data_IF_186550322861
#
_entry.id   IF_186550322861
#
_cell.length_a   1.000
_cell.length_b   1.000
_cell.length_c   1.000
_cell.angle_alpha   90.00
_cell.angle_beta   90.00
_cell.angle_gamma   90.00
#
_symmetry.space_group_name_H-M   'P 1'
#
loop_
_entity.id
_entity.type
_entity.pdbx_description
1 polymer ?
#
# COMPACT_ATOMS: atom_id res chain seq x y z
N UNK A 1 10.62 0.07 -3.03
CA UNK A 1 10.33 0.15 -4.42
C UNK A 1 10.64 0.94 -5.45
N UNK A 2 10.49 0.93 -6.57
CA UNK A 2 10.68 1.60 -7.44
C UNK A 2 9.67 1.97 -8.44
N UNK A 3 10.04 3.10 -8.91
CA UNK A 3 8.88 3.94 -10.04
C UNK A 3 9.82 3.76 -11.38
N UNK A 4 9.07 3.42 -12.51
CA UNK A 4 9.67 3.43 -13.87
C UNK A 4 8.24 4.10 -14.62
N UNK A 5 9.15 5.21 -15.76
CA UNK A 5 8.49 6.04 -16.58
C UNK A 5 8.27 5.92 -17.84
N UNK A 6 7.01 4.93 -18.75
CA UNK A 6 7.59 5.41 -20.25
C UNK A 6 8.18 6.50 -20.65
N UNK A 7 8.62 6.35 -21.72
CA UNK A 7 9.83 7.60 -22.61
C UNK A 7 8.48 8.58 -23.35
N UNK A 8 7.20 7.99 -23.95
CA UNK A 8 6.46 8.80 -24.52
C UNK A 8 5.00 7.87 -24.27
N UNK A 9 3.99 8.72 -24.30
CA UNK A 9 2.41 7.95 -24.19
C UNK A 9 2.31 6.88 -25.10
N UNK A 10 1.53 6.49 -24.93
CA UNK A 10 1.13 4.41 -25.86
C UNK A 10 0.24 5.69 -27.47
N UNK A 11 0.20 5.34 -28.61
CA UNK A 11 -0.36 5.71 -29.58
C UNK A 11 -2.22 5.67 -29.28
N UNK A 12 -2.75 6.14 -29.24
CA UNK A 12 -4.19 6.49 -29.31
C UNK A 12 -4.63 6.17 -27.30
N UNK A 13 -3.97 6.31 -26.26
CA UNK A 13 -4.13 5.85 -24.64
C UNK A 13 -4.73 7.08 -24.27
N UNK A 14 -5.94 6.57 -23.99
CA UNK A 14 -7.39 7.38 -23.45
C UNK A 14 -7.74 6.71 -22.21
N UNK A 15 -6.58 6.35 -21.24
CA UNK A 15 -6.36 6.06 -19.62
C UNK A 15 -5.08 6.01 -19.50
N UNK A 16 -4.72 6.25 -18.07
CA UNK A 16 -3.97 6.17 -17.48
C UNK A 16 -3.30 4.69 -16.96
N UNK A 17 -1.90 4.64 -17.91
CA UNK A 17 -1.46 3.18 -18.17
C UNK A 17 -0.47 2.92 -16.48
N UNK A 18 -0.76 3.28 -15.17
CA UNK A 18 0.13 2.42 -14.36
C UNK A 18 -0.48 0.77 -13.93
N UNK A 19 1.01 0.42 -13.45
CA UNK A 19 1.36 -0.91 -13.45
C UNK A 19 1.96 -1.18 -11.99
N UNK A 20 1.02 -1.76 -10.87
CA UNK A 20 1.63 -1.74 -9.58
C UNK A 20 2.03 -3.16 -10.05
N UNK A 21 3.38 -3.51 -9.36
CA UNK A 21 3.66 -5.32 -9.12
C UNK A 21 4.24 -5.37 -7.93
N UNK A 22 3.72 -6.22 -7.00
CA UNK A 22 4.20 -6.45 -5.62
C UNK A 22 4.29 -8.11 -5.59
N UNK A 23 5.71 -8.13 -4.93
CA UNK A 23 6.11 -9.67 -4.80
C UNK A 23 7.18 -9.82 -3.89
N UNK A 24 6.69 -10.48 -2.86
CA UNK A 24 7.38 -11.35 -1.83
C UNK A 24 8.18 -12.31 -2.27
N UNK A 25 9.60 -12.13 -2.20
CA UNK A 25 10.87 -12.98 -2.15
C UNK A 25 10.69 -13.55 -1.29
N UNK A 26 11.03 -15.50 -1.34
CA UNK A 26 10.96 -16.88 -1.09
C UNK A 26 12.00 -16.46 0.15
N UNK A 27 13.43 -15.45 -0.53
CA UNK A 27 14.20 -15.31 0.64
C UNK A 27 14.38 -14.99 1.48
N UNK A 28 13.60 -13.45 1.34
CA UNK A 28 12.74 -12.88 2.62
C UNK A 28 12.68 -13.59 3.90
N UNK A 29 12.14 -14.68 3.55
CA UNK A 29 11.62 -15.60 4.56
C UNK A 29 12.88 -16.46 5.46
N UNK A 30 13.99 -16.35 4.44
CA UNK A 30 15.20 -17.24 4.39
C UNK A 30 15.01 -18.71 3.74
N UNK A 31 14.02 -18.73 3.01
CA UNK A 31 13.67 -19.70 2.53
C UNK A 31 13.95 -20.35 0.82
N UNK A 32 14.11 -21.01 0.26
CA UNK A 32 14.55 -21.81 -1.34
C UNK A 32 12.96 -21.49 -1.92
N UNK A 33 12.80 -21.40 -3.37
CA UNK A 33 11.23 -21.41 -3.49
C UNK A 33 11.04 -22.88 -3.93
N UNK A 34 9.67 -23.38 -4.07
CA UNK A 34 9.30 -24.81 -3.45
C UNK A 34 9.34 -24.86 -4.90
N UNK A 35 8.77 -26.13 -5.36
CA UNK A 35 8.31 -26.87 -6.85
C UNK A 35 10.29 -27.46 -7.18
N UNK A 36 9.79 -28.26 -8.26
CA UNK A 36 10.93 -28.76 -8.66
C UNK A 36 11.87 -27.54 -9.18
N UNK A 37 11.57 -26.95 -10.21
CA UNK A 37 12.40 -25.83 -10.42
C UNK A 37 13.26 -24.72 -9.99
N UNK A 38 12.46 -24.93 -8.13
CA UNK A 38 13.37 -24.08 -7.67
C UNK A 38 13.54 -22.42 -7.86
N UNK A 39 12.57 -21.95 -8.73
CA UNK A 39 12.57 -20.30 -9.20
C UNK A 39 11.16 -20.39 -8.21
N UNK A 40 10.94 -18.92 -8.26
CA UNK A 40 9.72 -18.03 -8.32
C UNK A 40 9.02 -18.41 -9.08
N UNK A 41 7.47 -18.01 -8.78
CA UNK A 41 6.51 -18.63 -9.50
C UNK A 41 5.85 -17.42 -9.88
N UNK A 42 4.45 -17.78 -10.35
CA UNK A 42 3.45 -16.32 -10.61
C UNK A 42 2.97 -15.78 -9.45
N UNK A 43 2.87 -14.46 -9.76
CA UNK A 43 2.63 -13.81 -8.33
C UNK A 43 1.11 -14.85 -7.62
N UNK A 44 1.43 -14.66 -6.22
CA UNK A 44 0.30 -15.47 -5.70
C UNK A 44 -0.88 -14.40 -5.35
N UNK A 45 -2.06 -15.17 -5.22
CA UNK A 45 -3.62 -14.60 -5.15
C UNK A 45 -3.26 -13.26 -4.02
N UNK A 46 -2.43 -13.52 -3.12
CA UNK A 46 -2.00 -12.34 -1.76
C UNK A 46 -1.12 -11.23 -2.72
N UNK A 47 -0.43 -11.93 -3.68
CA UNK A 47 0.32 -10.82 -4.11
C UNK A 47 -0.34 -9.92 -5.02
N UNK A 48 -1.14 -10.45 -5.89
CA UNK A 48 -1.61 -10.11 -6.55
C UNK A 48 -3.06 -8.99 -6.02
N UNK A 49 -3.56 -9.29 -4.80
CA UNK A 49 -4.22 -7.87 -3.93
C UNK A 49 -3.39 -7.32 -3.59
N UNK A 50 -2.35 -7.39 -2.91
CA UNK A 50 -1.38 -6.19 -2.06
C UNK A 50 -1.43 -5.73 -3.11
N UNK A 51 -1.27 -5.69 -4.84
CA UNK A 51 -0.46 -5.18 -5.97
C UNK A 51 -1.90 -3.80 -6.33
N UNK A 52 -3.14 -4.74 -6.26
CA UNK A 52 -4.89 -3.86 -6.30
C UNK A 52 -4.57 -2.79 -4.94
N UNK A 53 -4.53 -3.37 -4.04
CA UNK A 53 -4.48 -2.07 -2.75
C UNK A 53 -3.81 -1.14 -2.78
N UNK A 54 -2.29 -1.18 -3.37
CA UNK A 54 -1.49 -0.04 -3.55
C UNK A 54 -2.17 1.01 -4.79
N UNK A 55 -2.27 -0.02 -6.08
CA UNK A 55 -2.80 0.45 -7.01
C UNK A 55 -3.81 2.06 -6.81
N UNK A 56 -5.13 0.80 -6.03
CA UNK A 56 -6.46 1.77 -6.16
C UNK A 56 -6.07 3.49 -5.80
N UNK A 57 -5.58 3.72 -4.87
CA UNK A 57 -5.43 4.86 -4.22
C UNK A 57 -4.63 5.90 -4.48
N UNK A 58 -3.50 5.34 -5.49
CA UNK A 58 -2.10 5.69 -5.93
C UNK A 58 -3.44 6.28 -7.24
N UNK A 59 -4.19 6.43 -8.40
CA UNK A 59 -4.20 6.07 -9.53
C UNK A 59 -5.04 7.37 -9.39
N UNK A 60 -6.10 7.82 -8.78
CA UNK A 60 -6.83 8.96 -8.30
C UNK A 60 -5.89 9.93 -8.68
N UNK A 61 -4.34 10.31 -8.08
CA UNK A 61 -3.38 11.02 -7.28
C UNK A 61 -2.52 11.56 -8.81
N UNK A 62 -2.92 10.97 -9.86
CA UNK A 62 -1.87 11.32 -11.35
C UNK A 62 -3.22 12.08 -11.74
N UNK A 63 -2.53 13.49 -12.85
CA UNK A 63 -3.22 13.89 -13.57
C UNK A 63 -3.95 13.39 -14.46
N UNK A 64 -5.00 13.80 -14.88
CA UNK A 64 -6.19 12.98 -16.10
C UNK A 64 -5.38 12.95 -17.20
N UNK A 65 -4.59 14.49 -17.61
CA UNK A 65 -3.94 14.61 -18.79
C UNK A 65 -2.38 13.43 -19.04
N UNK A 66 -2.26 12.85 -17.92
CA UNK A 66 -0.88 12.21 -17.52
C UNK A 66 -0.75 10.88 -17.98
N UNK A 67 -0.66 10.72 -19.66
CA UNK A 67 -0.91 9.42 -20.25
C UNK A 67 0.55 8.67 -20.23
N UNK A 68 0.85 8.96 -19.58
CA UNK A 68 2.74 8.39 -19.77
C UNK A 68 2.83 7.16 -19.08
N UNK A 69 2.93 5.98 -19.59
CA UNK A 69 3.34 4.51 -18.83
C UNK A 69 4.06 4.34 -17.58
N UNK A 70 3.31 4.23 -16.03
CA UNK A 70 4.28 4.29 -14.97
C UNK A 70 3.77 2.87 -14.29
N UNK A 71 5.28 2.46 -14.29
CA UNK A 71 5.28 0.74 -13.23
C UNK A 71 5.70 1.59 -12.29
N UNK A 72 5.33 1.08 -10.72
CA UNK A 72 5.53 0.91 -9.58
C UNK A 72 6.03 -0.79 -9.22
N UNK A 73 6.96 -0.87 -8.60
CA UNK A 73 7.96 -2.44 -8.33
C UNK A 73 7.83 -2.36 -6.72
N UNK A 74 7.24 -3.47 -6.26
CA UNK A 74 7.51 -3.52 -4.87
C UNK A 74 7.53 -4.70 -4.52
N UNK A 75 8.74 -4.90 -3.82
CA UNK A 75 9.74 -6.07 -3.75
C UNK A 75 10.17 -6.21 -2.24
N UNK A 76 9.67 -7.15 -1.84
CA UNK A 76 10.38 -7.18 -0.36
C UNK A 76 11.38 -8.41 -0.40
N UNK A 77 12.22 -7.58 0.41
CA UNK A 77 13.63 -8.70 0.09
C UNK A 77 14.16 -8.82 1.87
N UNK A 78 13.29 -8.33 2.90
CA UNK A 78 13.44 -9.04 4.13
C UNK A 78 11.67 -9.21 4.78
N UNK A 79 11.50 -9.91 5.34
CA UNK A 79 10.27 -9.99 6.38
C UNK A 79 10.59 -10.80 7.65
N UNK A 80 9.60 -10.11 8.88
CA UNK A 80 9.30 -11.13 9.81
C UNK A 80 7.84 -11.53 10.00
N UNK A 81 8.28 -12.65 10.65
CA UNK A 81 6.60 -13.93 10.58
C UNK A 81 5.50 -12.98 10.81
N UNK A 82 5.45 -12.05 12.35
CA UNK A 82 4.49 -11.54 12.35
C UNK A 82 3.93 -10.55 12.38
N UNK A 83 5.13 -9.49 10.75
CA UNK A 83 4.48 -8.41 10.72
C UNK A 83 4.14 -8.71 9.02
N UNK A 84 2.95 -7.93 8.81
CA UNK A 84 2.43 -8.11 7.02
C UNK A 84 3.31 -7.22 6.57
N UNK A 85 3.97 -7.38 5.58
CA UNK A 85 4.93 -6.23 4.17
C UNK A 85 3.65 -5.46 3.45
N UNK A 86 2.53 -6.01 3.81
CA UNK A 86 1.69 -4.75 2.71
C UNK A 86 1.73 -3.36 3.06
N UNK A 87 1.66 -3.20 3.99
CA UNK A 87 1.85 -1.49 4.46
C UNK A 87 2.89 -1.03 4.21
N UNK A 88 4.05 -1.56 4.67
CA UNK A 88 5.50 -1.03 4.38
C UNK A 88 5.85 -0.66 3.02
N UNK A 89 5.22 -2.18 2.30
CA UNK A 89 5.40 -1.55 0.58
C UNK A 89 4.35 -0.31 0.30
N UNK A 90 3.39 -0.60 0.31
CA UNK A 90 2.49 0.78 0.15
C UNK A 90 3.47 2.17 0.49
N UNK A 91 3.99 2.40 1.93
CA UNK A 91 4.69 3.86 2.11
C UNK A 91 5.54 3.64 1.15
N UNK A 92 6.75 2.70 0.78
CA UNK A 92 7.69 2.63 0.01
C UNK A 92 7.27 3.04 -1.31
N UNK A 93 5.80 2.67 -1.95
CA UNK A 93 5.56 2.88 -2.95
C UNK A 93 4.99 4.22 -3.15
N UNK A 94 4.55 4.88 -2.25
CA UNK A 94 3.83 6.29 -2.01
C UNK A 94 5.14 7.03 -2.29
N UNK A 95 6.25 6.67 -1.21
CA UNK A 95 7.63 7.76 -1.31
C UNK A 95 8.36 7.78 -2.39
N UNK A 96 8.27 6.52 -2.96
CA UNK A 96 8.95 6.15 -4.36
C UNK A 96 8.49 7.42 -5.52
N UNK A 97 7.16 7.45 -5.74
CA UNK A 97 5.94 7.97 -6.52
C UNK A 97 6.51 9.56 -6.18
N UNK A 98 6.41 10.03 -5.26
CA UNK A 98 6.71 11.31 -4.45
C UNK A 98 8.20 11.84 -4.94
N UNK A 99 9.12 11.19 -4.68
CA UNK A 99 10.43 11.56 -5.02
C UNK A 99 10.45 11.42 -6.69
N UNK A 100 9.61 10.72 -7.76
CA UNK A 100 10.16 10.63 -8.73
C UNK A 100 9.82 11.90 -9.84
N UNK A 101 9.13 12.77 -9.21
CA UNK A 101 9.15 14.58 -9.51
C UNK A 101 7.81 14.19 -10.59
N UNK A 102 7.45 12.65 -10.82
CA UNK A 102 5.84 12.93 -11.34
C UNK A 102 4.94 13.77 -11.45
N UNK A 103 3.98 14.12 -12.23
CA UNK A 103 3.00 15.26 -11.78
C UNK A 103 1.65 14.03 -10.92
N UNK A 104 2.07 13.81 -9.55
CA UNK A 104 1.75 13.22 -8.35
C UNK A 104 1.07 14.06 -7.27
N UNK A 105 -0.19 14.25 -6.77
CA UNK A 105 -1.28 14.82 -5.89
C UNK A 105 -1.20 14.23 -4.53
N UNK A 106 0.19 13.57 -4.39
CA UNK A 106 0.22 12.78 -3.04
C UNK A 106 1.21 13.49 -1.92
N UNK A 107 2.14 12.71 -1.01
CA UNK A 107 2.13 11.48 -0.88
C UNK A 107 0.71 10.80 -0.28
N UNK A 108 0.80 9.29 -0.26
CA UNK A 108 -0.27 9.06 0.15
C UNK A 108 0.09 8.64 1.30
N UNK A 109 -0.43 8.01 2.55
CA UNK A 109 -0.12 7.40 3.59
C UNK A 109 -0.85 5.87 3.45
N UNK A 110 -1.13 5.29 4.50
CA UNK A 110 -1.65 3.43 4.45
C UNK A 110 -1.21 3.06 5.79
N UNK A 111 -1.93 2.84 6.21
CA UNK A 111 -1.89 2.17 7.96
C UNK A 111 -3.45 0.67 7.96
N UNK A 112 -2.97 -0.33 8.95
CA UNK A 112 -3.82 -1.27 9.45
C UNK A 112 -4.25 -0.64 10.61
N UNK A 113 -5.73 -1.13 11.04
CA UNK A 113 -6.17 -0.48 12.33
C UNK A 113 -7.28 -2.08 12.87
N UNK A 114 -6.33 -2.48 14.02
CA UNK A 114 -7.31 -3.62 14.34
C UNK A 114 -8.44 -2.81 15.85
N UNK A 115 -9.30 -3.45 15.87
CA UNK A 115 -10.41 -3.53 17.19
C UNK A 115 -10.00 -4.57 17.86
N UNK A 116 -9.38 -4.09 19.62
CA UNK A 116 -9.25 -5.01 20.39
C UNK A 116 -9.61 -4.91 21.59
N UNK A 117 -9.84 -5.41 22.73
CA UNK A 117 -10.63 -5.09 23.86
C UNK A 117 -11.42 -4.18 24.00
N UNK A 118 -11.92 -3.58 22.82
CA UNK A 118 -12.56 -2.57 22.77
C UNK A 118 -11.69 -0.96 22.77
N UNK A 119 -10.26 -1.21 21.97
CA UNK A 119 -9.67 -0.57 21.77
C UNK A 119 -9.05 -0.50 20.09
N UNK A 120 -9.21 0.41 19.47
CA UNK A 120 -8.13 0.46 18.21
C UNK A 120 -6.34 0.67 18.43
N UNK A 121 -5.71 -0.58 17.28
CA UNK A 121 -4.56 -0.32 17.41
C UNK A 121 -3.95 -0.34 16.27
N UNK A 122 -2.80 0.53 16.34
CA UNK A 122 -1.72 0.62 14.71
C UNK A 122 -1.52 -0.38 14.34
N UNK A 123 -1.50 -1.16 12.75
CA UNK A 123 -0.83 -1.97 12.44
C UNK A 123 -0.50 -3.52 13.21
N UNK A 124 -1.78 -3.76 13.79
CA UNK A 124 -1.57 -5.31 14.80
C UNK A 124 -0.62 -6.19 13.91
N UNK A 125 -0.26 -6.85 14.49
CA UNK A 125 0.84 -8.19 14.05
C UNK A 125 -0.31 -9.30 13.68
N UNK A 126 0.19 -9.92 13.45
CA UNK A 126 -0.92 -11.30 12.45
C UNK A 126 -1.26 -11.60 13.63
N UNK A 127 -0.78 -12.28 14.84
CA UNK A 127 -1.13 -13.12 16.02
C UNK A 127 -2.41 -11.87 16.56
N UNK A 128 -1.95 -10.84 16.82
CA UNK A 128 -3.27 -9.70 16.95
C UNK A 128 -4.44 -9.53 16.61
N UNK A 129 -4.30 -10.17 15.57
CA UNK A 129 -5.54 -9.52 14.23
C UNK A 129 -6.20 -10.78 14.52
N UNK A 130 -5.70 -12.03 14.75
CA UNK A 130 -6.48 -13.46 15.13
C UNK A 130 -7.41 -13.03 16.31
N UNK A 131 -7.31 -12.24 16.94
CA UNK A 131 -8.32 -11.61 18.26
C UNK A 131 -8.81 -10.12 18.43
N UNK A 132 -8.72 -9.98 16.52
CA UNK A 132 -9.35 -8.81 16.63
C UNK A 132 -10.91 -8.77 15.84
N UNK A 133 -11.66 -7.74 16.39
CA UNK A 133 -12.84 -7.74 15.66
C UNK A 133 -12.84 -6.75 14.13
N UNK A 134 -11.52 -6.29 14.13
CA UNK A 134 -12.01 -5.34 12.61
C UNK A 134 -10.47 -5.82 12.12
N UNK A 135 -10.23 -5.61 10.98
CA UNK A 135 -8.98 -5.98 10.10
C UNK A 135 -9.25 -4.78 8.78
N UNK A 136 -8.83 -3.30 9.04
CA UNK A 136 -9.08 -2.25 8.19
C UNK A 136 -7.50 -1.59 7.83
N UNK A 137 -7.51 -1.52 6.36
CA UNK A 137 -6.30 -1.30 5.76
C UNK A 137 -7.05 0.03 5.07
N UNK A 138 -6.78 1.45 5.58
CA UNK A 138 -6.78 2.70 5.18
C UNK A 138 -6.07 3.39 4.79
N UNK A 139 -6.16 3.65 3.26
CA UNK A 139 -5.56 4.64 2.56
C UNK A 139 -5.62 6.70 2.47
N UNK A 140 -4.93 7.43 2.68
CA UNK A 140 -5.07 8.79 2.26
C UNK A 140 -4.31 9.56 2.27
N UNK A 141 -4.60 10.87 1.45
CA UNK A 141 -3.78 12.01 1.88
C UNK A 141 -3.77 12.91 3.11
N UNK A 142 -3.15 13.97 3.60
CA UNK A 142 -3.42 14.99 4.57
C UNK A 142 -4.74 15.29 4.41
N UNK A 143 -5.21 15.71 3.48
CA UNK A 143 -6.75 15.83 3.48
C UNK A 143 -8.05 15.29 3.16
N UNK A 144 -7.42 14.01 3.18
CA UNK A 144 -9.05 13.06 2.89
C UNK A 144 -8.58 11.27 2.92
N UNK A 145 -9.13 10.66 3.29
CA UNK A 145 -9.61 8.97 3.23
C UNK A 145 -9.80 9.11 1.87
N UNK A 146 -8.66 8.41 0.99
CA UNK A 146 -9.35 7.81 -0.44
C UNK A 146 -9.79 5.97 -0.81
N UNK A 147 -8.91 4.97 0.31
CA UNK A 147 -9.41 3.88 0.06
C UNK A 147 -9.74 3.70 1.61
N UNK A 148 -10.29 2.51 1.73
CA UNK A 148 -10.62 1.68 2.77
C UNK A 148 -11.50 -0.17 1.96
N UNK A 149 -10.71 -0.38 3.12
CA UNK A 149 -10.92 -1.63 2.81
C UNK A 149 -10.87 -2.72 4.18
N UNK A 150 -11.83 -3.68 4.68
CA UNK A 150 -12.10 -3.65 6.04
C UNK A 150 -12.98 -5.17 5.96
N UNK A 151 -12.20 -5.83 6.97
CA UNK A 151 -12.88 -6.88 7.35
C UNK A 151 -13.72 -7.07 9.08
N UNK A 152 -15.12 -7.15 9.09
CA UNK A 152 -15.23 -6.96 10.50
C UNK A 152 -16.84 -7.73 11.10
N UNK A 153 -16.02 -8.18 12.23
CA UNK A 153 -16.73 -9.09 12.96
C UNK A 153 -17.99 -8.34 14.01
N UNK A 154 -18.93 -7.99 13.39
CA UNK A 154 -20.21 -7.17 13.81
C UNK A 154 -19.91 -6.05 14.27
N UNK A 155 -19.70 -5.19 14.02
CA UNK A 155 -19.27 -4.00 14.55
C UNK A 155 -20.42 -2.83 14.16
N UNK A 156 -20.85 -1.50 14.94
CA UNK A 156 -21.48 -1.16 14.76
C UNK A 156 -20.64 0.25 14.07
N UNK A 157 -21.85 0.87 13.14
CA UNK A 157 -21.10 2.03 11.66
C UNK A 157 -20.27 3.32 13.16
N UNK A 158 -20.88 3.23 14.23
CA UNK A 158 -20.15 4.38 15.23
C UNK A 158 -18.27 3.74 15.15
N UNK A 159 -18.46 2.46 15.58
CA UNK A 159 -17.14 1.78 15.59
C UNK A 159 -16.54 1.80 14.08
N UNK A 160 -16.95 1.88 13.21
CA UNK A 160 -16.35 1.67 11.64
C UNK A 160 -15.76 2.85 11.43
N UNK A 161 -16.82 3.51 11.90
CA UNK A 161 -16.46 5.62 11.68
C UNK A 161 -14.71 5.95 12.39
N UNK A 162 -15.01 5.24 13.31
CA UNK A 162 -14.08 5.59 14.50
C UNK A 162 -12.58 5.15 13.95
N UNK A 163 -12.89 3.78 13.77
CA UNK A 163 -11.80 3.58 13.37
C UNK A 163 -10.69 4.23 11.99
N UNK A 164 -11.72 4.95 11.06
CA UNK A 164 -11.61 5.48 9.73
C UNK A 164 -10.79 6.61 10.21
N UNK A 165 -11.57 7.42 11.22
CA UNK A 165 -10.63 8.57 11.69
C UNK A 165 -9.76 8.73 12.35
N UNK A 166 -9.55 7.74 13.29
CA UNK A 166 -8.42 6.95 14.04
C UNK A 166 -7.25 6.81 13.24
N UNK A 167 -7.32 5.94 12.08
CA UNK A 167 -6.59 5.58 10.64
C UNK A 167 -5.88 7.02 10.22
N UNK A 168 -6.90 7.75 9.58
CA UNK A 168 -6.26 9.24 9.29
C UNK A 168 -5.65 9.52 9.98
N UNK A 169 -5.84 10.18 11.37
CA UNK A 169 -4.74 10.73 12.06
C UNK A 169 -3.13 10.12 12.48
N UNK A 170 -3.53 8.59 12.42
CA UNK A 170 -2.24 8.30 12.87
C UNK A 170 -1.47 7.82 11.61
N UNK A 171 -1.94 8.18 10.42
CA UNK A 171 -1.29 8.16 9.43
C UNK A 171 -0.49 8.90 8.93
N UNK A 172 -0.77 10.59 9.60
CA UNK A 172 -0.01 11.60 9.07
C UNK A 172 1.19 11.70 9.24
N UNK A 173 1.62 11.21 10.66
CA UNK A 173 3.04 10.95 10.65
C UNK A 173 3.48 9.86 8.96
N UNK A 174 3.34 9.44 9.02
CA UNK A 174 4.33 8.50 7.49
C UNK A 174 3.93 9.54 6.22
N UNK A 175 2.98 10.63 6.26
CA UNK A 175 2.55 11.57 4.93
C UNK A 175 3.41 12.56 5.18
N UNK A 176 4.03 13.33 6.59
CA UNK A 176 5.13 13.80 7.03
C UNK A 176 6.50 13.47 6.44
N UNK A 177 6.88 13.12 7.01
CA UNK A 177 7.94 12.22 7.01
C UNK A 177 8.66 11.95 5.32
N UNK A 178 7.28 11.32 4.36
CA UNK A 178 7.60 11.14 3.04
C UNK A 178 7.50 12.47 2.15
N UNK A 179 6.85 13.66 2.76
CA UNK A 179 6.98 15.17 2.63
C UNK A 179 8.88 15.57 2.51
N UNK A 180 8.79 15.51 3.88
CA UNK A 180 10.23 15.93 4.17
C UNK A 180 11.66 15.31 3.48
N UNK A 181 11.01 14.32 3.28
CA UNK A 181 12.06 12.97 2.24
C UNK A 181 12.01 13.63 0.54
N UNK A 182 10.76 14.19 0.55
CA UNK A 182 10.60 14.65 -1.15
C UNK A 182 10.72 16.10 -1.04
N UNK A 183 11.23 16.44 -0.21
CA UNK A 183 11.55 18.03 0.29
C UNK A 183 13.60 18.02 0.33
N UNK A 184 14.10 17.28 -0.30
CA UNK A 184 15.29 16.96 0.47
C UNK A 184 16.10 16.68 -0.71
N UNK A 185 15.14 16.34 -2.18
CA UNK A 185 15.89 15.83 -3.63
C UNK A 185 15.26 17.16 -4.16
#
# INVERSE_FOLDING_TARGET
ATVVVGKAPGEHQDFFPLTVNYQEKTYATGKIPGGFFKREGRPTEKETLTSRLIDRPLRPLFNDDFLYEVQVICTVISSDKNVDPDILSFLAASAAVAISGLPFNGPLGAIRVGFIDGNYCVNPTRSELEGSHLDMVIAGSDAAVIMVESEAKELSEDQMLGGILFAHQEMQVAIEAIKEMASDI
#
